data_IF_876892395563
#
_entry.id   IF_876892395563
#
_cell.length_a   1.000
_cell.length_b   1.000
_cell.length_c   1.000
_cell.angle_alpha   90.00
_cell.angle_beta   90.00
_cell.angle_gamma   90.00
#
_symmetry.space_group_name_H-M   'P 1'
#
loop_
_entity.id
_entity.type
_entity.pdbx_description
1 polymer ?
#
# COMPACT_ATOMS: atom_id res chain seq x y z
N UNK A 1 -7.22 -12.05 -0.81
CA UNK A 1 -6.90 -10.48 -0.44
C UNK A 1 -8.17 -9.56 -0.51
N UNK A 2 -9.14 -9.58 -2.21
CA UNK A 2 -10.35 -8.84 -1.79
C UNK A 2 -11.12 -8.48 -0.62
N UNK A 3 -11.30 -9.70 -0.19
CA UNK A 3 -12.04 -10.52 0.97
C UNK A 3 -11.64 -9.66 2.17
N UNK A 4 -10.35 -9.89 2.20
CA UNK A 4 -9.72 -9.34 3.58
C UNK A 4 -9.47 -7.93 3.65
N UNK A 5 -9.58 -7.15 2.56
CA UNK A 5 -9.32 -5.63 3.00
C UNK A 5 -10.70 -5.39 3.13
N UNK A 6 -12.06 -5.83 2.30
CA UNK A 6 -13.30 -5.20 2.41
C UNK A 6 -13.97 -5.58 3.76
N UNK A 7 -13.49 -6.48 4.42
CA UNK A 7 -14.12 -6.96 5.61
C UNK A 7 -13.34 -6.67 6.90
N UNK A 8 -11.91 -6.17 6.35
CA UNK A 8 -10.79 -5.86 7.63
C UNK A 8 -10.80 -7.21 8.27
N UNK A 9 -10.53 -8.15 8.21
CA UNK A 9 -9.84 -9.27 8.35
C UNK A 9 -8.44 -9.80 8.33
N UNK A 10 -7.74 -9.81 9.32
CA UNK A 10 -6.08 -9.78 9.10
C UNK A 10 -5.85 -11.38 9.28
N UNK A 11 -7.02 -12.16 10.05
CA UNK A 11 -6.61 -13.70 9.71
C UNK A 11 -6.86 -14.14 8.14
N UNK A 12 -7.83 -13.29 7.45
CA UNK A 12 -7.91 -13.69 5.82
C UNK A 12 -6.82 -13.40 5.42
N UNK A 13 -6.21 -12.32 5.81
CA UNK A 13 -4.88 -11.55 5.08
C UNK A 13 -3.91 -12.45 5.01
N UNK A 14 -3.57 -13.08 6.43
CA UNK A 14 -2.37 -14.42 6.71
C UNK A 14 -3.07 -14.92 5.76
N UNK A 15 -3.81 -15.47 6.00
CA UNK A 15 -4.49 -17.06 5.25
C UNK A 15 -4.02 -16.89 3.07
N UNK A 16 -4.43 -15.48 2.88
CA UNK A 16 -3.86 -14.64 1.78
C UNK A 16 -2.35 -15.05 1.27
N UNK A 17 -1.71 -14.68 2.34
CA UNK A 17 0.28 -14.20 2.04
C UNK A 17 0.67 -16.00 2.39
N UNK A 18 0.11 -16.72 3.02
CA UNK A 18 0.51 -17.62 3.03
C UNK A 18 0.54 -18.90 1.57
N UNK A 19 -0.75 -18.22 1.23
CA UNK A 19 -0.33 -19.23 -0.17
C UNK A 19 0.12 -18.37 -1.50
N UNK A 20 1.04 -17.59 -0.98
CA UNK A 20 1.90 -16.98 -1.68
C UNK A 20 3.32 -17.73 -1.74
N UNK A 21 3.46 -17.19 -0.48
CA UNK A 21 4.78 -17.74 0.17
C UNK A 21 4.83 -19.19 0.23
N UNK A 22 4.11 -20.05 0.33
CA UNK A 22 4.22 -21.75 0.42
C UNK A 22 4.09 -21.91 -0.69
N UNK A 23 4.15 -21.01 -2.31
CA UNK A 23 4.21 -21.57 -3.81
C UNK A 23 4.68 -23.21 -3.90
N UNK A 24 4.58 -23.69 -5.00
CA UNK A 24 5.28 -25.32 -5.05
C UNK A 24 6.29 -24.90 -5.32
N UNK A 25 6.48 -24.17 -6.54
CA UNK A 25 8.02 -24.05 -7.38
C UNK A 25 8.50 -22.13 -6.91
N UNK A 26 9.91 -22.03 -6.80
CA UNK A 26 10.19 -20.71 -7.05
C UNK A 26 9.99 -19.75 -7.72
N UNK A 27 9.40 -18.91 -7.34
CA UNK A 27 9.15 -18.06 -9.21
C UNK A 27 10.41 -16.68 -9.34
N UNK A 28 10.67 -16.39 -8.12
CA UNK A 28 11.32 -15.19 -7.94
C UNK A 28 12.78 -15.63 -7.32
N UNK A 29 13.99 -14.98 -7.49
CA UNK A 29 15.47 -14.88 -6.56
C UNK A 29 14.92 -14.76 -5.28
N UNK A 30 13.93 -14.32 -4.81
CA UNK A 30 13.98 -13.84 -3.43
C UNK A 30 13.19 -15.05 -2.62
N UNK A 31 12.75 -15.80 -3.68
CA UNK A 31 12.27 -17.43 -3.13
C UNK A 31 13.14 -18.22 -2.63
N UNK A 32 14.37 -18.34 -2.92
CA UNK A 32 15.53 -18.94 -2.39
C UNK A 32 16.16 -18.43 -1.72
N UNK A 33 16.01 -17.86 -1.05
CA UNK A 33 16.42 -17.22 0.44
C UNK A 33 15.72 -16.98 1.68
N UNK A 34 16.54 -17.07 2.28
CA UNK A 34 15.82 -17.26 3.69
C UNK A 34 16.74 -16.45 4.90
N UNK A 35 15.99 -16.03 6.04
CA UNK A 35 16.38 -15.39 7.20
C UNK A 35 16.71 -16.42 8.10
N UNK A 36 17.95 -15.51 8.59
CA UNK A 36 18.80 -16.05 9.65
C UNK A 36 17.85 -15.32 11.01
N UNK A 37 17.54 -16.53 11.70
CA UNK A 37 15.98 -15.98 12.98
C UNK A 37 17.26 -15.40 14.74
N UNK A 38 16.46 -14.07 14.63
CA UNK A 38 17.20 -13.46 16.18
C UNK A 38 15.87 -13.04 17.04
N UNK A 39 14.68 -13.82 16.91
CA UNK A 39 13.60 -13.20 17.44
C UNK A 39 13.51 -11.85 18.92
N UNK A 40 12.73 -11.19 18.31
CA UNK A 40 12.48 -9.89 19.70
C UNK A 40 11.04 -10.06 19.83
N UNK A 41 10.87 -9.22 20.92
CA UNK A 41 9.41 -9.19 21.30
C UNK A 41 8.70 -8.07 20.37
N UNK A 42 7.16 -8.32 19.61
CA UNK A 42 6.69 -7.58 19.03
C UNK A 42 6.21 -5.88 19.64
N UNK A 43 6.41 -6.09 20.81
CA UNK A 43 6.50 -4.34 21.45
C UNK A 43 7.92 -3.55 21.24
N UNK A 44 8.89 -4.42 20.84
CA UNK A 44 9.85 -3.91 20.76
C UNK A 44 10.42 -3.38 19.21
N UNK A 45 9.32 -3.76 18.51
CA UNK A 45 9.33 -3.36 16.88
C UNK A 45 8.65 -2.05 16.50
N UNK A 46 8.93 -1.21 16.07
CA UNK A 46 8.16 0.35 15.19
C UNK A 46 6.67 -0.15 15.32
N UNK A 47 5.74 1.01 15.77
CA UNK A 47 4.56 0.90 15.65
C UNK A 47 4.60 0.90 13.50
N UNK A 48 2.84 0.55 13.66
CA UNK A 48 2.67 0.26 11.67
C UNK A 48 2.85 1.48 11.23
N UNK A 49 2.27 2.42 11.85
CA UNK A 49 2.02 3.72 12.01
C UNK A 49 3.43 4.30 11.12
N UNK A 50 4.32 3.96 11.65
CA UNK A 50 6.05 4.30 11.37
C UNK A 50 6.05 3.67 10.12
N UNK A 51 6.13 2.07 10.28
CA UNK A 51 6.52 1.17 8.45
C UNK A 51 5.65 1.90 7.62
N UNK A 52 4.11 2.15 7.27
CA UNK A 52 3.35 2.67 6.39
C UNK A 52 4.17 4.09 5.40
N UNK A 53 4.81 4.59 6.76
CA UNK A 53 5.81 6.23 5.95
C UNK A 53 6.55 5.57 4.89
N UNK A 54 7.04 4.48 4.83
CA UNK A 54 7.85 3.91 3.70
C UNK A 54 7.30 3.21 2.83
N UNK A 55 5.84 2.74 2.51
CA UNK A 55 5.19 2.54 1.80
C UNK A 55 5.01 3.53 0.72
N UNK A 56 4.92 3.35 -0.35
CA UNK A 56 4.91 4.10 -2.10
C UNK A 56 3.96 3.69 -3.33
N UNK A 57 2.52 4.36 -3.33
CA UNK A 57 2.36 3.46 -4.06
C UNK A 57 3.07 3.67 -5.71
N UNK A 58 2.89 2.34 -6.85
CA UNK A 58 3.79 2.67 -8.05
C UNK A 58 3.06 3.97 -9.34
N UNK A 59 3.84 4.27 -9.49
CA UNK A 59 3.31 4.94 -10.66
C UNK A 59 2.40 4.35 -11.83
N UNK A 60 0.94 4.99 -11.84
CA UNK A 60 -0.28 4.67 -12.76
C UNK A 60 -0.80 5.97 -12.76
N UNK A 61 -0.68 6.01 -14.52
CA UNK A 61 -0.65 7.38 -15.49
C UNK A 61 -2.38 7.77 -15.01
N UNK A 62 -2.67 8.71 -14.77
CA UNK A 62 -3.90 9.62 -15.18
C UNK A 62 -4.40 9.15 -16.83
N UNK A 63 -5.45 8.59 -16.94
CA UNK A 63 -5.77 7.66 -18.58
C UNK A 63 -5.54 6.57 -18.14
N UNK A 64 -4.64 5.84 -17.47
CA UNK A 64 -4.50 4.44 -17.60
C UNK A 64 -5.36 3.79 -16.79
N UNK A 65 -5.73 4.19 -15.37
CA UNK A 65 -6.33 3.91 -14.36
C UNK A 65 -7.81 5.39 -14.18
N UNK A 66 -8.75 5.05 -13.67
CA UNK A 66 -9.64 5.88 -13.37
C UNK A 66 -9.66 7.37 -12.49
N UNK A 67 -10.25 7.89 -12.58
CA UNK A 67 -10.14 9.01 -11.71
C UNK A 67 -10.08 8.91 -10.48
N UNK A 68 -11.26 7.90 -9.98
CA UNK A 68 -11.78 7.57 -8.73
C UNK A 68 -10.57 6.68 -8.07
N UNK A 69 -10.30 5.67 -9.09
CA UNK A 69 -9.24 4.68 -8.61
C UNK A 69 -7.89 5.73 -8.12
N UNK A 70 -7.60 6.50 -9.02
CA UNK A 70 -6.60 7.46 -8.80
C UNK A 70 -6.43 8.33 -7.31
N UNK A 71 -7.23 9.06 -6.93
CA UNK A 71 -7.79 9.78 -5.81
C UNK A 71 -8.03 8.65 -4.70
N UNK A 72 -8.33 7.76 -5.02
CA UNK A 72 -8.57 6.74 -4.15
C UNK A 72 -7.38 6.66 -3.42
N UNK A 73 -6.12 6.12 -3.99
CA UNK A 73 -4.98 5.92 -3.55
C UNK A 73 -4.46 7.24 -3.26
N UNK A 74 -4.51 7.72 -3.41
CA UNK A 74 -3.76 9.64 -3.06
C UNK A 74 -4.52 9.53 -1.45
N UNK A 75 -5.59 9.45 -1.49
CA UNK A 75 -6.54 9.95 0.04
C UNK A 75 -5.78 8.42 0.88
N UNK A 76 -5.70 7.47 0.50
CA UNK A 76 -5.36 6.28 1.30
C UNK A 76 -4.07 6.54 1.87
N UNK A 77 -3.46 6.76 0.71
CA UNK A 77 -1.28 6.98 1.28
C UNK A 77 -1.46 8.52 2.26
N UNK A 78 -1.98 9.19 1.88
CA UNK A 78 -2.23 10.51 2.81
C UNK A 78 -2.80 10.29 4.20
N UNK A 79 -3.34 9.67 3.95
CA UNK A 79 -4.47 9.40 5.66
C UNK A 79 -2.66 8.38 6.11
N UNK A 80 -2.59 7.60 5.72
CA UNK A 80 -1.06 6.92 6.61
C UNK A 80 0.01 7.02 6.33
N UNK A 81 0.12 8.30 5.73
CA UNK A 81 1.13 9.33 6.03
C UNK A 81 2.63 8.70 4.92
N UNK A 82 2.24 7.42 3.86
CA UNK A 82 3.19 7.21 3.05
C UNK A 82 3.25 8.14 1.60
N UNK A 83 3.22 7.66 0.31
CA UNK A 83 3.41 8.55 -0.60
C UNK A 83 2.71 7.86 -1.88
N UNK A 84 2.40 8.93 -2.65
CA UNK A 84 1.51 8.20 -3.77
C UNK A 84 2.29 8.88 -5.14
N UNK A 85 2.37 8.18 -6.37
CA UNK A 85 3.02 8.99 -7.72
C UNK A 85 1.80 9.35 -8.50
N UNK A 86 1.78 10.55 -8.88
CA UNK A 86 0.71 10.96 -10.26
C UNK A 86 0.72 9.99 -11.40
N UNK A 87 2.03 9.78 -11.44
CA UNK A 87 2.49 8.86 -13.22
C UNK A 87 2.44 9.69 -13.99
N UNK A 88 2.39 9.78 -15.44
CA UNK A 88 3.01 10.04 -16.43
C UNK A 88 1.91 11.48 -16.77
N UNK A 89 0.67 10.77 -16.66
CA UNK A 89 -0.05 11.78 -17.16
C UNK A 89 -0.81 12.67 -16.42
N UNK A 90 0.06 13.20 -15.48
CA UNK A 90 0.48 14.79 -14.70
C UNK A 90 -1.27 14.63 -13.56
N UNK A 91 -1.23 15.70 -12.87
CA UNK A 91 -2.08 15.85 -12.15
C UNK A 91 -3.56 16.81 -12.43
N UNK A 92 -4.93 17.01 -12.46
CA UNK A 92 -5.80 17.97 -12.09
C UNK A 92 -5.47 19.09 -11.27
N UNK A 93 -5.52 20.44 -11.58
CA UNK A 93 -4.86 21.11 -10.56
C UNK A 93 -5.94 21.52 -9.24
N UNK A 94 -6.92 20.83 -9.30
CA UNK A 94 -8.06 20.83 -8.45
C UNK A 94 -8.08 20.25 -6.99
N UNK A 95 -6.69 19.35 -7.87
CA UNK A 95 -6.80 18.29 -6.61
C UNK A 95 -5.39 18.92 -5.63
N UNK A 96 -4.68 20.20 -5.72
CA UNK A 96 -3.83 20.65 -4.95
C UNK A 96 -4.59 20.99 -3.65
N UNK A 97 -6.16 21.87 -3.73
CA UNK A 97 -6.98 21.94 -3.04
C UNK A 97 -6.99 20.79 -1.70
N UNK A 98 -7.53 20.78 -0.32
CA UNK A 98 -8.25 20.24 0.03
C UNK A 98 -10.06 20.01 -0.14
N UNK A 99 -10.34 18.50 0.24
CA UNK A 99 -11.49 18.38 0.33
C UNK A 99 -12.28 19.32 1.40
N UNK A 100 -13.81 19.29 0.87
CA UNK A 100 -14.70 19.85 2.19
C UNK A 100 -14.80 18.98 3.67
N UNK A 101 -14.61 17.57 3.32
CA UNK A 101 -14.38 16.75 4.50
C UNK A 101 -13.13 16.92 4.88
N UNK A 102 -11.97 17.71 4.55
CA UNK A 102 -10.69 18.10 4.85
C UNK A 102 -9.46 16.51 4.51
N UNK A 103 -9.86 15.81 3.34
CA UNK A 103 -9.31 14.56 3.02
C UNK A 103 -8.13 15.57 1.77
N UNK A 104 -7.18 14.77 1.25
CA UNK A 104 -6.52 15.18 0.01
C UNK A 104 -6.43 14.17 -0.85
N UNK A 105 -6.92 14.87 -1.98
CA UNK A 105 -6.62 14.10 -3.54
C UNK A 105 -5.41 13.91 -4.45
N UNK A 106 -4.35 14.97 -3.92
CA UNK A 106 -3.40 15.08 -4.84
C UNK A 106 -2.48 14.16 -4.11
N UNK A 107 -1.40 14.00 -5.36
CA UNK A 107 -0.15 12.90 -5.15
C UNK A 107 0.62 13.68 -3.99
N UNK A 108 1.26 12.39 -3.16
CA UNK A 108 2.48 13.18 -2.07
C UNK A 108 3.76 12.17 -1.76
#
# INVERSE_FOLDING_TARGET
LQIATKTNNYGLFKEYTRTVDDKPNPAFIRDMLDYKRNPIDISEVEPAANIMKRFCTGAMSYGSISREAHEAMAIAMNIIGGRSNTGEGGEDPERYKKRDDGLSTRSA
#
